data_IF_308545192983
#
_entry.id   IF_308545192983
#
_cell.length_a   1.000
_cell.length_b   1.000
_cell.length_c   1.000
_cell.angle_alpha   90.00
_cell.angle_beta   90.00
_cell.angle_gamma   90.00
#
_symmetry.space_group_name_H-M   'P 1'
#
loop_
_entity.id
_entity.type
_entity.pdbx_description
1 polymer ?
#
# COMPACT_ATOMS: atom_id res chain seq x y z
N UNK A 1 -7.37 -23.39 -12.15
CA UNK A 1 -6.93 -22.53 -13.28
C UNK A 1 -8.33 -21.47 -13.92
N UNK A 2 -7.93 -20.80 -14.99
CA UNK A 2 -8.48 -20.19 -15.57
C UNK A 2 -9.35 -21.24 -16.93
N UNK A 3 -10.55 -21.44 -17.51
CA UNK A 3 -10.73 -21.93 -18.39
C UNK A 3 -10.80 -20.86 -19.46
N UNK A 4 -9.76 -21.69 -20.66
CA UNK A 4 -9.62 -21.59 -21.90
C UNK A 4 -10.46 -21.88 -22.80
N UNK A 5 -10.97 -20.98 -23.47
CA UNK A 5 -11.59 -21.52 -25.04
C UNK A 5 -11.35 -21.98 -26.16
N UNK A 6 -11.68 -22.38 -26.66
CA UNK A 6 -10.71 -23.12 -28.16
C UNK A 6 -10.30 -22.21 -29.03
N UNK A 7 -11.46 -21.02 -28.98
CA UNK A 7 -11.21 -19.84 -30.15
C UNK A 7 -10.86 -19.03 -29.44
N UNK A 8 -10.04 -18.51 -28.43
CA UNK A 8 -8.63 -17.51 -28.01
C UNK A 8 -8.83 -16.47 -29.28
N UNK A 9 -8.92 -15.48 -29.00
CA UNK A 9 -8.50 -14.36 -30.18
C UNK A 9 -7.22 -13.94 -29.98
N UNK A 10 -6.22 -14.18 -30.81
CA UNK A 10 -4.69 -14.00 -31.16
C UNK A 10 -4.21 -12.82 -29.97
N UNK A 11 -4.84 -11.85 -29.70
CA UNK A 11 -4.46 -10.55 -28.96
C UNK A 11 -4.62 -10.45 -27.75
N UNK A 12 -5.50 -12.03 -26.89
CA UNK A 12 -5.68 -12.45 -25.69
C UNK A 12 -4.45 -13.05 -25.02
N UNK A 13 -3.95 -13.59 -26.49
CA UNK A 13 -2.60 -14.56 -25.65
C UNK A 13 -1.58 -13.89 -25.76
N UNK A 14 -0.57 -14.67 -24.72
CA UNK A 14 0.45 -13.77 -23.82
C UNK A 14 1.15 -14.17 -24.79
N UNK A 15 1.88 -13.40 -25.64
CA UNK A 15 2.96 -13.55 -26.85
C UNK A 15 4.22 -12.82 -26.22
N UNK A 16 5.68 -13.79 -25.49
CA UNK A 16 6.70 -13.09 -25.31
C UNK A 16 7.87 -14.71 -25.53
N UNK A 17 8.19 -14.46 -26.64
CA UNK A 17 8.97 -15.57 -26.59
C UNK A 17 10.81 -15.15 -26.33
N UNK A 18 10.96 -13.77 -26.41
CA UNK A 18 12.67 -13.56 -26.25
C UNK A 18 12.07 -11.84 -25.18
N UNK A 19 13.48 -12.35 -24.53
CA UNK A 19 13.41 -10.84 -23.83
C UNK A 19 15.02 -10.46 -23.43
N UNK A 20 15.11 -9.36 -22.39
CA UNK A 20 16.22 -8.60 -21.83
C UNK A 20 16.38 -9.67 -21.36
N UNK A 21 18.10 -9.65 -20.37
CA UNK A 21 18.10 -10.31 -19.04
C UNK A 21 18.27 -9.16 -17.96
N UNK A 22 18.47 -8.26 -17.89
CA UNK A 22 18.56 -6.91 -17.30
C UNK A 22 17.59 -5.88 -17.61
N UNK A 23 16.98 -5.48 -16.41
CA UNK A 23 16.14 -4.22 -15.89
C UNK A 23 16.98 -2.71 -15.91
N UNK A 24 15.74 -1.68 -16.33
CA UNK A 24 16.64 -0.11 -16.27
C UNK A 24 17.51 -0.06 -15.50
N UNK A 25 17.61 -0.83 -14.65
CA UNK A 25 18.69 -0.37 -13.07
C UNK A 25 19.46 -1.08 -13.09
N UNK A 26 19.94 -1.98 -13.92
CA UNK A 26 21.18 -2.66 -14.17
C UNK A 26 21.09 -4.44 -13.36
N UNK A 27 19.54 -4.34 -12.78
CA UNK A 27 19.34 -5.91 -12.10
C UNK A 27 18.95 -6.83 -12.80
N UNK A 28 19.11 -7.86 -12.57
CA UNK A 28 18.20 -8.93 -13.42
C UNK A 28 16.82 -9.14 -13.23
N UNK A 29 16.33 -9.17 -14.55
CA UNK A 29 14.83 -9.22 -14.77
C UNK A 29 14.01 -10.89 -14.19
N UNK A 30 15.22 -11.98 -14.31
CA UNK A 30 14.83 -12.86 -13.42
C UNK A 30 14.47 -12.54 -11.95
N UNK A 31 13.09 -13.16 -11.30
CA UNK A 31 13.07 -13.35 -10.05
C UNK A 31 13.30 -13.89 -9.21
N UNK A 32 14.21 -15.00 -9.55
CA UNK A 32 14.87 -16.39 -8.99
C UNK A 32 16.35 -16.66 -9.97
N UNK A 33 17.23 -17.35 -9.40
CA UNK A 33 18.15 -17.97 -10.51
C UNK A 33 18.03 -19.44 -11.22
N UNK A 34 18.45 -19.76 -12.17
CA UNK A 34 18.01 -21.18 -12.44
C UNK A 34 18.91 -22.32 -11.67
N UNK A 35 17.58 -22.96 -11.54
CA UNK A 35 18.20 -24.16 -10.07
C UNK A 35 17.60 -23.84 -8.70
N UNK A 36 17.24 -22.44 -9.04
CA UNK A 36 16.42 -21.93 -7.85
C UNK A 36 15.45 -22.87 -7.06
N UNK A 37 15.56 -23.46 -5.85
CA UNK A 37 14.25 -24.23 -5.11
C UNK A 37 12.40 -23.65 -5.36
N UNK A 38 12.31 -22.42 -5.44
CA UNK A 38 10.79 -21.77 -5.81
C UNK A 38 10.78 -21.85 -7.05
N UNK A 39 11.63 -22.60 -8.50
CA UNK A 39 11.25 -22.97 -9.35
C UNK A 39 10.14 -24.30 -9.28
N UNK A 40 9.66 -24.12 -10.58
CA UNK A 40 8.75 -25.43 -10.64
C UNK A 40 7.56 -25.36 -9.38
N UNK A 41 7.40 -24.47 -8.47
CA UNK A 41 6.67 -24.53 -7.80
C UNK A 41 5.36 -23.98 -8.08
N UNK A 42 4.00 -25.01 -7.77
CA UNK A 42 2.89 -24.70 -8.03
C UNK A 42 2.22 -23.24 -7.21
N UNK A 43 1.48 -22.65 -7.96
CA UNK A 43 0.51 -21.69 -7.37
C UNK A 43 -0.17 -21.52 -6.23
N UNK A 44 -1.09 -22.97 -6.86
CA UNK A 44 -1.95 -23.61 -5.88
C UNK A 44 -3.12 -23.04 -6.49
N UNK A 45 -3.70 -22.41 -7.61
CA UNK A 45 -4.83 -21.33 -7.91
C UNK A 45 -6.24 -21.79 -7.86
N UNK A 46 -6.89 -21.76 -6.63
CA UNK A 46 -8.35 -22.24 -6.80
C UNK A 46 -8.12 -23.68 -6.42
N UNK A 47 -7.06 -24.24 -6.07
CA UNK A 47 -7.14 -25.87 -5.86
C UNK A 47 -6.28 -26.55 -7.13
N UNK A 48 -6.51 -25.37 -7.70
CA UNK A 48 -5.54 -26.21 -8.61
C UNK A 48 -4.03 -25.95 -8.83
N UNK A 49 -3.20 -27.24 -8.64
CA UNK A 49 -1.66 -27.34 -8.84
C UNK A 49 -1.13 -27.63 -9.88
N UNK A 50 -1.84 -27.00 -11.06
CA UNK A 50 -1.05 -27.13 -12.66
C UNK A 50 0.18 -25.73 -12.56
N UNK A 51 1.11 -26.20 -13.23
CA UNK A 51 2.00 -25.06 -13.60
C UNK A 51 1.90 -24.68 -14.98
N UNK A 52 2.22 -23.28 -15.34
CA UNK A 52 2.07 -23.38 -16.36
C UNK A 52 3.26 -23.01 -17.27
N UNK A 53 3.30 -23.37 -18.35
CA UNK A 53 4.13 -23.90 -19.44
C UNK A 53 4.75 -22.40 -20.47
N UNK A 54 4.68 -21.00 -19.43
CA UNK A 54 4.98 -19.94 -20.38
C UNK A 54 6.76 -19.68 -20.01
N UNK A 55 7.43 -19.59 -21.03
CA UNK A 55 8.96 -20.00 -21.18
C UNK A 55 9.51 -18.26 -20.05
N UNK A 56 8.87 -17.66 -19.69
CA UNK A 56 9.21 -15.96 -18.98
C UNK A 56 8.73 -16.43 -17.77
N UNK A 57 8.15 -17.35 -17.15
CA UNK A 57 7.48 -17.60 -15.77
C UNK A 57 8.19 -16.88 -14.48
N UNK A 58 9.37 -17.19 -14.81
CA UNK A 58 10.16 -16.60 -13.57
C UNK A 58 10.70 -14.80 -13.85
N UNK A 59 9.94 -14.36 -14.69
CA UNK A 59 10.63 -12.42 -15.09
C UNK A 59 9.80 -11.65 -14.50
N UNK A 60 10.01 -11.17 -14.76
CA UNK A 60 9.51 -9.58 -13.78
C UNK A 60 8.24 -9.01 -15.00
N UNK A 61 7.21 -9.23 -15.25
CA UNK A 61 6.60 -8.55 -15.76
C UNK A 61 5.66 -7.82 -15.08
N UNK A 62 4.94 -6.83 -15.92
CA UNK A 62 4.10 -5.60 -15.42
C UNK A 62 3.23 -5.09 -16.56
N UNK A 63 2.95 -4.05 -16.56
CA UNK A 63 1.97 -3.05 -17.64
C UNK A 63 2.05 -2.16 -18.34
N UNK A 64 1.96 -2.17 -19.88
CA UNK A 64 2.42 -1.18 -20.66
C UNK A 64 1.11 -0.36 -20.83
N UNK A 65 1.18 1.22 -20.28
CA UNK A 65 -0.07 1.90 -21.11
C UNK A 65 0.21 3.11 -21.90
N UNK A 66 -0.05 3.35 -23.15
CA UNK A 66 -0.10 3.75 -23.81
C UNK A 66 -0.96 5.29 -23.42
N UNK A 67 -0.90 5.95 -23.16
CA UNK A 67 -1.91 7.06 -23.09
C UNK A 67 -2.42 8.30 -23.78
N UNK A 68 -1.53 7.93 -25.35
CA UNK A 68 -2.46 8.22 -26.06
C UNK A 68 -4.08 7.51 -26.44
N UNK A 69 -3.79 6.80 -26.48
CA UNK A 69 -4.37 5.86 -27.26
C UNK A 69 -6.06 5.66 -26.02
N UNK A 70 -5.46 6.06 -25.04
CA UNK A 70 -6.95 6.06 -23.20
C UNK A 70 -7.76 6.93 -24.40
N UNK A 71 -9.00 6.26 -24.25
CA UNK A 71 -10.38 7.08 -24.66
C UNK A 71 -11.37 7.41 -23.13
N UNK A 72 -11.15 6.45 -22.17
CA UNK A 72 -11.33 6.56 -20.73
C UNK A 72 -12.86 5.82 -20.99
N UNK A 73 -12.79 4.88 -21.77
CA UNK A 73 -14.55 3.81 -21.96
C UNK A 73 -14.42 2.94 -20.91
N UNK A 74 -14.08 2.95 -19.33
CA UNK A 74 -13.93 2.08 -18.51
C UNK A 74 -13.65 0.64 -18.81
N UNK A 75 -14.03 0.37 -20.33
CA UNK A 75 -13.91 -1.28 -20.34
C UNK A 75 -12.90 -2.48 -19.33
N UNK A 76 -11.52 -1.53 -19.19
CA UNK A 76 -10.95 -2.40 -18.43
C UNK A 76 -11.23 -2.41 -16.95
N UNK A 77 -11.83 -1.76 -16.30
CA UNK A 77 -12.38 -1.82 -14.80
C UNK A 77 -13.47 -2.86 -15.15
N UNK A 78 -14.09 -2.56 -15.92
CA UNK A 78 -15.39 -3.79 -15.47
C UNK A 78 -15.00 -5.35 -15.99
N UNK A 79 -14.22 -5.20 -16.73
CA UNK A 79 -13.45 -6.55 -17.05
C UNK A 79 -12.41 -6.75 -16.20
N UNK A 80 -11.88 -6.10 -15.28
CA UNK A 80 -10.80 -6.29 -13.88
C UNK A 80 -12.07 -6.70 -12.62
N UNK A 81 -12.99 -5.82 -12.65
CA UNK A 81 -13.97 -6.27 -11.61
C UNK A 81 -14.78 -7.69 -11.87
N UNK A 82 -15.65 -8.03 -13.50
CA UNK A 82 -16.29 -9.24 -13.36
C UNK A 82 -15.12 -10.20 -13.11
N UNK A 83 -13.79 -10.19 -14.08
CA UNK A 83 -13.34 -11.40 -13.73
C UNK A 83 -12.74 -12.07 -12.42
N UNK A 84 -12.26 -10.59 -11.79
CA UNK A 84 -12.06 -11.37 -9.58
C UNK A 84 -13.28 -11.03 -9.15
N UNK A 85 -14.53 -10.67 -9.37
CA UNK A 85 -15.72 -10.79 -8.17
C UNK A 85 -15.53 -9.57 -7.32
N UNK A 86 -15.29 -8.62 -8.15
CA UNK A 86 -15.02 -7.47 -7.19
C UNK A 86 -16.21 -6.64 -6.94
N UNK A 87 -16.56 -6.45 -5.43
CA UNK A 87 -17.83 -5.47 -5.11
C UNK A 87 -17.72 -3.99 -5.36
N UNK A 88 -18.33 -3.67 -5.64
CA UNK A 88 -18.57 -2.41 -6.00
C UNK A 88 -18.25 -1.26 -5.49
N UNK A 89 -17.90 -1.47 -4.26
CA UNK A 89 -17.29 -0.44 -3.47
C UNK A 89 -15.60 -0.86 -3.84
N UNK A 90 -15.08 -1.29 -4.04
CA UNK A 90 -13.59 -1.51 -4.37
C UNK A 90 -13.47 -1.54 -6.31
N UNK A 91 -12.12 -1.50 -6.57
CA UNK A 91 -11.67 -1.10 -7.84
C UNK A 91 -10.11 -1.30 -7.87
N UNK A 92 -10.14 -2.43 -8.48
CA UNK A 92 -8.47 -3.22 -9.11
C UNK A 92 -7.78 -2.19 -9.56
N UNK A 93 -8.85 -2.04 -10.90
CA UNK A 93 -8.01 -0.96 -11.58
C UNK A 93 -9.24 0.23 -11.77
N UNK A 94 -8.78 1.46 -11.72
CA UNK A 94 -9.12 2.54 -11.84
C UNK A 94 -8.72 3.43 -12.91
N UNK A 95 -9.22 4.35 -13.94
CA UNK A 95 -9.32 4.89 -14.66
C UNK A 95 -9.76 6.47 -14.44
N UNK A 96 -8.49 7.51 -14.29
CA UNK A 96 -8.37 8.86 -13.81
C UNK A 96 -8.28 9.64 -15.62
N UNK A 97 -8.33 10.50 -14.59
CA UNK A 97 -7.78 11.82 -15.74
C UNK A 97 -7.00 12.70 -15.19
N UNK A 98 -6.27 13.67 -15.50
CA UNK A 98 -5.71 15.02 -14.84
C UNK A 98 -6.24 16.30 -16.83
N UNK A 99 -6.22 16.98 -16.27
CA UNK A 99 -6.25 18.38 -17.03
C UNK A 99 -5.14 19.52 -17.27
N UNK A 100 -5.35 19.94 -17.83
CA UNK A 100 -4.59 21.10 -18.16
C UNK A 100 -4.89 22.12 -19.48
N UNK A 101 -4.03 23.46 -19.22
CA UNK A 101 -4.50 24.42 -19.90
C UNK A 101 -5.56 25.23 -19.46
N UNK A 102 -5.78 26.72 -19.94
CA UNK A 102 -7.55 27.03 -19.96
C UNK A 102 -7.76 27.76 -21.39
N UNK A 103 -9.06 27.89 -20.98
CA UNK A 103 -10.32 27.83 -22.09
C UNK A 103 -9.61 29.08 -22.88
N UNK A 104 -9.83 28.75 -24.10
CA UNK A 104 -10.58 27.80 -25.02
C UNK A 104 -8.78 26.67 -25.13
N UNK A 105 -7.64 26.76 -24.85
CA UNK A 105 -6.83 26.01 -24.55
C UNK A 105 -6.43 24.67 -24.09
N UNK A 106 -7.53 23.94 -23.62
CA UNK A 106 -7.79 23.22 -22.69
C UNK A 106 -7.07 21.78 -23.08
N UNK A 107 -6.68 20.75 -22.33
CA UNK A 107 -6.37 19.73 -22.45
C UNK A 107 -6.88 18.47 -21.44
N UNK A 108 -7.29 17.36 -21.66
CA UNK A 108 -7.23 15.76 -20.94
C UNK A 108 -6.31 15.17 -21.15
N UNK A 109 -5.91 14.20 -20.17
CA UNK A 109 -4.53 13.07 -20.01
C UNK A 109 -5.64 11.98 -19.19
N UNK A 110 -6.03 10.77 -20.19
CA UNK A 110 -6.89 9.51 -19.85
C UNK A 110 -5.55 8.59 -19.04
N UNK A 111 -5.76 8.48 -17.38
CA UNK A 111 -5.24 7.53 -17.08
C UNK A 111 -5.29 6.28 -16.07
N UNK A 112 -5.53 4.55 -16.80
CA UNK A 112 -5.29 4.02 -16.81
C UNK A 112 -4.94 3.26 -15.23
N UNK A 113 -4.85 3.13 -14.22
CA UNK A 113 -3.85 2.65 -12.81
C UNK A 113 -4.44 1.17 -12.65
N UNK A 114 -3.46 0.36 -11.75
CA UNK A 114 -3.50 -0.37 -10.99
C UNK A 114 -2.71 -1.25 -10.23
N UNK A 115 -2.41 -2.04 -9.43
CA UNK A 115 -1.27 -2.50 -8.92
C UNK A 115 -0.46 -2.97 -9.71
N UNK A 116 0.59 -1.78 -9.83
CA UNK A 116 1.88 -1.80 -10.40
C UNK A 116 3.10 -3.00 -9.83
N UNK A 117 2.77 -3.80 -8.60
CA UNK A 117 4.06 -5.15 -9.05
C UNK A 117 5.07 -4.99 -8.76
N UNK A 118 5.84 -3.70 -7.82
CA UNK A 118 6.74 -2.89 -8.24
C UNK A 118 8.06 -4.17 -7.51
N UNK A 119 9.43 -3.98 -7.89
CA UNK A 119 10.30 -4.47 -7.73
C UNK A 119 10.48 -4.88 -6.33
N UNK A 120 10.57 -3.35 -5.62
CA UNK A 120 10.45 -2.89 -4.21
C UNK A 120 9.23 -2.28 -3.34
N UNK A 121 8.45 -4.06 -3.42
CA UNK A 121 6.83 -3.23 -2.76
C UNK A 121 6.74 -2.72 -1.52
N UNK A 122 7.12 -1.60 -1.07
CA UNK A 122 6.25 -1.30 0.38
C UNK A 122 5.06 -1.76 0.68
N UNK A 123 3.94 -2.25 0.22
CA UNK A 123 3.05 -2.65 0.54
C UNK A 123 3.50 -4.09 1.45
N UNK A 124 4.71 -4.50 0.92
CA UNK A 124 5.51 -5.74 1.80
C UNK A 124 5.85 -5.29 2.96
N UNK A 125 6.61 -4.18 3.02
CA UNK A 125 7.74 -3.87 4.31
C UNK A 125 6.41 -3.17 5.08
N UNK A 126 5.54 -2.28 4.59
CA UNK A 126 4.56 -1.86 5.71
C UNK A 126 3.49 -3.33 6.10
N UNK A 127 3.04 -3.77 5.72
CA UNK A 127 2.63 -4.54 6.41
C UNK A 127 2.86 -5.76 7.34
N UNK A 128 2.49 -5.98 8.15
CA UNK A 128 2.70 -6.04 10.15
C UNK A 128 2.29 -7.69 9.98
N UNK A 129 1.36 -8.34 9.69
CA UNK A 129 1.32 -9.76 9.39
C UNK A 129 2.18 -9.97 8.84
N UNK A 130 2.64 -9.93 7.01
CA UNK A 130 3.48 -11.02 5.82
C UNK A 130 2.35 -10.98 5.33
N UNK A 131 0.99 -10.58 5.16
CA UNK A 131 -0.26 -11.29 4.14
C UNK A 131 0.60 -11.14 2.56
N UNK A 132 1.63 -10.06 2.45
CA UNK A 132 2.14 -9.82 1.59
C UNK A 132 2.89 -10.71 0.85
N UNK A 133 3.26 -11.67 -0.31
CA UNK A 133 4.12 -11.88 -1.11
C UNK A 133 4.15 -11.95 -2.56
N UNK A 134 5.88 -11.72 -2.83
CA UNK A 134 6.13 -11.46 -3.93
C UNK A 134 7.00 -12.57 -4.52
N UNK A 135 5.85 -13.12 -5.50
CA UNK A 135 6.28 -14.66 -6.42
C UNK A 135 7.31 -14.33 -6.92
N UNK A 136 7.95 -15.64 -7.19
CA UNK A 136 8.87 -15.79 -8.68
C UNK A 136 7.93 -15.53 -9.69
N UNK A 137 7.01 -16.00 -10.11
CA UNK A 137 6.40 -16.10 -11.17
C UNK A 137 5.68 -14.79 -11.52
N UNK A 138 6.05 -14.36 -12.58
CA UNK A 138 5.80 -13.08 -13.29
C UNK A 138 6.44 -12.07 -12.16
N UNK A 139 6.56 -11.83 -11.43
CA UNK A 139 7.36 -11.12 -9.74
C UNK A 139 5.68 -10.51 -9.53
N UNK A 140 4.87 -11.26 -9.77
CA UNK A 140 3.66 -10.97 -8.71
C UNK A 140 3.63 -10.95 -7.53
N UNK A 141 3.47 -9.41 -6.92
CA UNK A 141 2.98 -9.41 -6.10
C UNK A 141 1.76 -9.54 -4.90
N UNK A 142 1.28 -10.33 -4.73
CA UNK A 142 0.05 -11.33 -4.07
C UNK A 142 -0.26 -10.97 -2.81
N UNK A 143 -1.34 -10.80 -2.23
CA UNK A 143 -1.95 -10.60 -1.01
C UNK A 143 -3.06 -11.76 -0.33
N UNK A 144 -2.51 -12.22 0.58
CA UNK A 144 -3.17 -13.65 1.83
C UNK A 144 -4.57 -13.09 2.43
N UNK A 145 -5.61 -13.23 1.65
CA UNK A 145 -6.87 -12.85 2.84
C UNK A 145 -6.88 -13.07 4.30
N UNK A 146 -6.55 -14.96 4.28
CA UNK A 146 -6.36 -15.41 5.22
C UNK A 146 -5.27 -15.06 6.46
N UNK A 147 -4.32 -14.38 6.05
CA UNK A 147 -3.45 -13.65 7.48
C UNK A 147 -4.00 -12.44 7.28
N UNK A 148 -4.31 -11.76 6.22
CA UNK A 148 -5.15 -10.57 6.77
C UNK A 148 -5.74 -10.37 7.78
N UNK A 149 -5.41 -9.10 7.79
CA UNK A 149 -6.43 -8.98 9.37
C UNK A 149 -7.05 -7.61 9.42
N UNK A 150 -6.59 -6.57 8.28
CA UNK A 150 -7.34 -5.14 7.94
C UNK A 150 -7.04 -4.07 8.31
N UNK A 151 -5.59 -3.92 8.94
CA UNK A 151 -5.29 -2.72 9.63
C UNK A 151 -5.25 -1.43 8.24
N UNK A 152 -5.34 -1.96 6.92
CA UNK A 152 -5.27 -0.68 6.14
C UNK A 152 -3.81 0.08 5.68
N UNK A 153 -2.69 -0.35 6.86
CA UNK A 153 -1.85 0.23 6.71
C UNK A 153 -0.76 0.36 5.11
N UNK A 154 -0.82 -0.90 4.78
CA UNK A 154 -0.53 -1.30 3.22
C UNK A 154 -1.33 -0.25 1.92
N UNK A 155 -2.20 0.28 2.99
CA UNK A 155 -3.01 1.19 1.78
C UNK A 155 -2.76 2.87 1.54
N UNK A 156 -2.23 2.77 2.89
CA UNK A 156 -1.32 4.60 3.17
C UNK A 156 0.05 4.69 2.60
N UNK A 157 1.05 3.45 2.80
CA UNK A 157 2.20 3.35 2.31
C UNK A 157 2.28 2.95 0.42
N UNK A 158 1.19 2.65 -0.35
CA UNK A 158 0.98 2.56 -1.27
C UNK A 158 0.98 4.09 -2.33
N UNK A 159 2.28 4.12 -2.70
CA UNK A 159 1.92 5.71 -3.87
C UNK A 159 0.42 5.58 -4.70
N UNK A 160 0.77 4.39 -5.16
CA UNK A 160 -0.63 4.13 -6.19
C UNK A 160 -1.90 3.82 -5.86
N UNK A 161 -2.13 3.99 -4.51
CA UNK A 161 -3.41 4.08 -3.71
C UNK A 161 -3.70 2.19 -4.26
N UNK A 162 -3.63 1.31 -4.60
CA UNK A 162 -3.40 -0.24 -5.29
C UNK A 162 -4.40 -1.04 -3.81
N UNK A 163 -3.93 -0.94 -3.13
CA UNK A 163 -4.23 -1.94 -2.28
C UNK A 163 -5.75 -0.86 -1.64
N UNK A 164 -6.96 -1.77 -1.68
CA UNK A 164 -8.32 -1.14 -1.10
C UNK A 164 -8.34 -1.95 0.08
N UNK A 165 -8.62 -1.64 1.18
CA UNK A 165 -9.68 -2.08 2.37
C UNK A 165 -10.81 -2.04 2.11
N UNK A 166 -11.60 -3.44 2.27
CA UNK A 166 -13.16 -3.74 2.36
C UNK A 166 -13.36 -4.25 3.79
N UNK A 167 -14.61 -3.01 3.77
CA UNK A 167 -14.80 -2.62 5.28
C UNK A 167 -15.78 -4.23 5.33
N UNK A 168 -16.33 -4.14 4.37
CA UNK A 168 -17.27 -5.78 4.46
C UNK A 168 -16.69 -6.95 4.87
N UNK A 169 -15.62 -7.25 4.38
CA UNK A 169 -14.45 -8.81 4.40
C UNK A 169 -13.47 -8.49 5.79
N UNK A 170 -13.66 -7.00 5.84
CA UNK A 170 -12.52 -6.67 6.93
C UNK A 170 -11.06 -7.14 6.60
N UNK A 171 -11.01 -6.83 5.55
CA UNK A 171 -9.43 -7.09 4.96
C UNK A 171 -8.96 -6.72 3.67
N UNK A 172 -7.56 -6.54 3.61
CA UNK A 172 -7.48 -5.60 2.60
C UNK A 172 -7.47 -6.34 1.26
N UNK A 173 -8.24 -6.17 -0.55
CA UNK A 173 -7.90 -6.65 -1.84
C UNK A 173 -7.49 -6.23 -2.78
N UNK A 174 -6.83 -6.25 -3.54
CA UNK A 174 -5.72 -5.68 -4.60
C UNK A 174 -5.93 -6.34 -5.89
N UNK A 175 -5.55 -5.86 -6.90
CA UNK A 175 -4.97 -6.49 -8.54
C UNK A 175 -4.51 -7.60 -7.60
N UNK A 176 -4.52 -8.85 -8.44
CA UNK A 176 -3.98 -10.20 -8.44
C UNK A 176 -2.64 -10.53 -9.95
N UNK A 177 -2.88 -9.29 -10.64
CA UNK A 177 -1.93 -9.65 -12.06
C UNK A 177 -2.61 -10.66 -12.99
N UNK A 178 -4.28 -11.33 -12.27
CA UNK A 178 -4.83 -12.12 -13.38
C UNK A 178 -3.77 -13.34 -13.25
N UNK A 179 -2.67 -14.09 -12.15
CA UNK A 179 -1.69 -14.91 -12.41
C UNK A 179 -2.80 -16.37 -12.96
N UNK A 180 -4.01 -16.53 -12.69
CA UNK A 180 -4.74 -17.85 -13.09
C UNK A 180 -4.77 -17.77 -14.33
N UNK A 181 -5.00 -16.40 -15.42
CA UNK A 181 -5.04 -15.86 -16.96
C UNK A 181 -3.34 -16.49 -17.40
N UNK A 182 -2.57 -15.98 -16.34
CA UNK A 182 -1.15 -15.92 -16.81
C UNK A 182 -0.47 -17.29 -16.81
N UNK A 183 -1.06 -18.12 -16.29
CA UNK A 183 -0.24 -19.33 -15.88
C UNK A 183 -1.16 -20.35 -17.03
N UNK A 184 -1.98 -20.17 -17.72
CA UNK A 184 -2.75 -20.57 -19.02
C UNK A 184 -2.39 -20.01 -20.01
N UNK A 185 -1.63 -18.89 -19.86
CA UNK A 185 -0.66 -18.31 -20.97
C UNK A 185 -1.68 -17.42 -21.95
N UNK A 186 -2.59 -16.94 -21.40
CA UNK A 186 -3.56 -15.73 -21.42
C UNK A 186 -3.39 -14.48 -21.28
N UNK A 187 -3.22 -13.25 -21.18
CA UNK A 187 -3.24 -11.74 -20.89
C UNK A 187 -4.32 -11.72 -19.75
N UNK A 188 -3.79 -10.66 -18.88
CA UNK A 188 -4.59 -10.00 -17.86
C UNK A 188 -5.86 -9.84 -18.65
N UNK A 189 -7.32 -9.88 -17.82
CA UNK A 189 -8.61 -9.50 -18.69
C UNK A 189 -8.69 -8.10 -18.55
N UNK A 190 -8.29 -6.99 -17.92
CA UNK A 190 -8.36 -5.88 -18.49
C UNK A 190 -7.43 -5.40 -19.34
N UNK A 191 -6.19 -6.44 -20.28
CA UNK A 191 -5.67 -5.90 -21.23
C UNK A 191 -6.61 -6.43 -22.85
N UNK A 192 -6.93 -7.35 -22.01
CA UNK A 192 -7.90 -8.20 -23.48
C UNK A 192 -9.12 -7.32 -23.64
N UNK A 193 -9.49 -6.79 -22.59
CA UNK A 193 -10.76 -5.82 -22.89
C UNK A 193 -10.27 -4.62 -23.45
N UNK A 194 -9.40 -3.76 -23.70
CA UNK A 194 -9.15 -2.59 -23.67
C UNK A 194 -9.30 -2.56 -25.50
N UNK A 195 -10.64 -1.26 -25.84
CA UNK A 195 -10.53 -1.20 -26.95
C UNK A 195 -9.82 -0.25 -27.92
N UNK A 196 -9.38 0.34 -27.17
CA UNK A 196 -8.49 1.62 -28.01
C UNK A 196 -6.73 0.94 -27.66
N UNK A 197 -6.49 -0.56 -27.14
CA UNK A 197 -5.14 -1.06 -26.92
C UNK A 197 -4.25 -0.04 -26.46
N UNK A 198 -4.93 0.49 -25.71
CA UNK A 198 -3.88 1.59 -24.48
C UNK A 198 -3.42 0.64 -23.31
N UNK A 199 -4.17 -0.70 -23.11
CA UNK A 199 -3.32 -1.35 -22.21
C UNK A 199 -2.65 -2.68 -23.02
N UNK A 200 -1.65 -2.92 -22.43
CA UNK A 200 -0.70 -3.87 -22.31
C UNK A 200 0.14 -5.08 -21.56
N UNK A 201 0.80 -6.31 -21.94
CA UNK A 201 0.83 -6.84 -20.43
C UNK A 201 2.01 -7.66 -21.19
N UNK A 202 3.33 -7.66 -20.38
CA UNK A 202 4.15 -8.79 -21.04
C UNK A 202 5.79 -8.07 -19.74
N UNK A 203 6.60 -9.39 -20.23
CA UNK A 203 8.06 -8.61 -19.43
C UNK A 203 8.77 -7.55 -19.54
N UNK A 204 8.70 -6.74 -18.65
CA UNK A 204 8.79 -5.13 -18.40
C UNK A 204 9.48 -4.32 -18.56
N UNK A 205 10.87 -5.02 -19.64
CA UNK A 205 11.90 -3.92 -20.25
C UNK A 205 11.62 -4.70 -21.97
N UNK A 206 10.29 -5.09 -22.35
CA UNK A 206 10.11 -5.97 -23.78
C UNK A 206 9.39 -4.57 -23.73
N UNK A 207 9.33 -3.69 -24.51
CA UNK A 207 8.33 -2.84 -25.69
C UNK A 207 7.61 -3.87 -26.29
N UNK A 208 6.23 -3.52 -25.90
CA UNK A 208 5.48 -4.25 -27.10
C UNK A 208 5.16 -3.62 -28.39
N UNK A 209 5.25 -4.32 -29.67
CA UNK A 209 5.02 -3.94 -30.58
C UNK A 209 4.10 -2.71 -30.85
N UNK A 210 4.37 -1.65 -31.68
CA UNK A 210 3.57 -0.59 -31.87
C UNK A 210 3.57 0.04 -30.34
N UNK A 211 4.53 0.08 -29.69
CA UNK A 211 4.87 1.34 -28.97
C UNK A 211 6.40 1.35 -29.08
N UNK A 212 6.97 2.88 -28.83
CA UNK A 212 7.97 3.71 -29.33
C UNK A 212 8.90 4.20 -28.23
N UNK A 213 7.95 4.19 -26.61
CA UNK A 213 7.99 4.69 -25.50
C UNK A 213 8.31 3.78 -24.89
N UNK A 214 8.45 3.58 -23.10
CA UNK A 214 8.65 3.12 -22.34
C UNK A 214 9.04 3.55 -21.25
N UNK A 215 8.09 5.22 -21.10
CA UNK A 215 8.60 5.90 -20.26
C UNK A 215 8.10 5.49 -18.25
N UNK A 216 8.97 5.96 -17.66
CA UNK A 216 8.57 5.56 -16.13
C UNK A 216 7.16 6.04 -15.57
N UNK A 217 7.45 7.61 -15.82
CA UNK A 217 6.23 8.29 -15.28
C UNK A 217 5.72 9.22 -16.81
N UNK A 218 4.45 9.68 -16.12
CA UNK A 218 3.50 10.62 -16.60
C UNK A 218 2.75 11.34 -16.11
N UNK A 219 2.64 12.15 -16.27
CA UNK A 219 1.36 13.52 -15.81
C UNK A 219 1.05 12.51 -14.49
N UNK A 220 0.62 12.94 -13.62
CA UNK A 220 -0.09 12.03 -12.57
C UNK A 220 0.01 10.72 -11.78
N UNK A 221 1.43 10.66 -12.19
CA UNK A 221 1.90 9.58 -11.83
C UNK A 221 3.32 9.82 -11.00
N UNK A 222 2.95 8.96 -9.28
CA UNK A 222 3.96 8.91 -8.26
C UNK A 222 5.34 8.89 -8.45
N UNK A 223 6.23 9.25 -8.24
CA UNK A 223 7.40 9.01 -8.54
C UNK A 223 7.68 7.62 -8.20
N UNK A 224 8.74 7.09 -9.36
CA UNK A 224 9.03 5.94 -9.22
C UNK A 224 10.29 5.52 -8.72
N UNK A 225 11.02 6.28 -8.24
CA UNK A 225 12.33 6.09 -7.23
C UNK A 225 12.44 5.05 -5.73
N UNK A 226 10.86 5.31 -5.40
CA UNK A 226 10.40 4.99 -4.20
C UNK A 226 10.08 3.20 -4.06
N UNK A 227 9.89 2.50 -5.35
CA UNK A 227 9.16 1.25 -5.45
C UNK A 227 9.69 0.83 -6.60
N UNK A 228 10.35 1.14 -7.99
CA UNK A 228 10.50 0.56 -9.06
C UNK A 228 9.37 -0.12 -9.42
N UNK A 229 8.22 0.65 -9.60
CA UNK A 229 7.21 0.37 -9.81
C UNK A 229 7.16 -0.50 -11.86
N UNK A 230 6.78 -1.71 -11.84
CA UNK A 230 6.54 -2.35 -13.21
C UNK A 230 5.41 -2.11 -13.82
N UNK A 231 5.02 -0.57 -14.65
CA UNK A 231 4.43 -0.51 -15.23
C UNK A 231 5.14 0.62 -16.23
N UNK A 232 5.25 0.31 -17.60
CA UNK A 232 5.42 1.44 -18.54
C UNK A 232 5.01 2.31 -19.46
N UNK A 233 4.95 3.57 -20.02
CA UNK A 233 4.16 4.61 -20.49
C UNK A 233 4.41 5.05 -21.71
N UNK A 234 3.70 5.10 -22.41
CA UNK A 234 3.92 6.10 -23.98
C UNK A 234 2.95 7.13 -23.50
N UNK A 235 3.36 8.15 -24.12
CA UNK A 235 2.85 9.59 -24.11
C UNK A 235 4.03 10.76 -25.08
N UNK A 236 2.94 10.30 -26.35
CA UNK A 236 3.71 11.09 -27.71
C UNK A 236 3.27 12.42 -27.66
N UNK A 237 1.78 12.66 -27.18
CA UNK A 237 1.55 14.06 -27.59
C UNK A 237 1.74 14.39 -26.73
N UNK A 238 1.95 16.15 -27.13
CA UNK A 238 2.74 17.60 -26.31
C UNK A 238 1.78 17.81 -25.42
N UNK A 239 2.05 17.38 -23.88
CA UNK A 239 1.08 18.04 -22.90
C UNK A 239 0.96 19.34 -22.46
N UNK A 240 0.21 19.89 -21.73
CA UNK A 240 0.21 21.71 -21.49
C UNK A 240 1.08 21.21 -20.14
N UNK A 241 1.87 22.68 -19.84
CA UNK A 241 3.03 22.41 -18.37
C UNK A 241 2.78 22.07 -17.24
N UNK A 242 1.35 22.79 -17.11
CA UNK A 242 0.62 22.07 -15.68
C UNK A 242 -0.83 21.24 -16.11
N UNK A 243 -0.43 20.25 -15.07
CA UNK A 243 -1.03 19.38 -15.64
C UNK A 243 -2.17 19.07 -14.10
N UNK A 244 -3.50 18.53 -13.80
CA UNK A 244 -4.10 18.86 -12.38
C UNK A 244 -4.96 17.66 -12.58
N UNK A 245 -4.94 17.23 -11.41
CA UNK A 245 -5.46 16.22 -11.10
C UNK A 245 -6.90 16.88 -10.22
N UNK A 246 -8.46 16.80 -10.78
CA UNK A 246 -9.32 17.81 -10.82
C UNK A 246 -10.34 17.13 -9.07
N UNK A 247 -10.04 15.97 -8.71
CA UNK A 247 -10.77 15.00 -7.93
C UNK A 247 -9.85 14.96 -6.23
N UNK A 248 -8.88 15.59 -5.97
CA UNK A 248 -8.25 16.13 -4.73
C UNK A 248 -7.50 17.34 -4.38
N UNK A 249 -7.66 17.63 -3.26
CA UNK A 249 -6.82 18.94 -2.95
C UNK A 249 -5.66 19.39 -4.04
N UNK A 250 -5.84 21.03 -4.07
CA UNK A 250 -5.10 21.20 -5.26
C UNK A 250 -3.51 20.85 -5.12
N UNK A 251 -3.44 20.15 -5.80
CA UNK A 251 -1.78 19.27 -6.23
C UNK A 251 -1.37 19.74 -7.50
N UNK A 252 -0.64 20.45 -7.68
CA UNK A 252 -0.14 20.55 -9.15
C UNK A 252 0.90 20.09 -9.38
N UNK A 253 1.05 18.89 -10.89
CA UNK A 253 2.35 18.67 -11.55
C UNK A 253 3.00 19.47 -12.09
N UNK A 254 4.05 19.76 -11.63
CA UNK A 254 5.28 20.67 -11.99
C UNK A 254 6.17 19.70 -13.26
N UNK A 255 6.31 20.63 -14.47
CA UNK A 255 7.42 19.95 -15.36
C UNK A 255 8.72 20.95 -15.18
N UNK A 256 9.79 20.02 -14.67
CA UNK A 256 11.21 20.33 -14.24
C UNK A 256 11.73 20.14 -15.75
N UNK A 257 11.92 21.63 -16.70
CA UNK A 257 12.40 21.84 -17.97
C UNK A 257 13.74 21.37 -18.02
N UNK A 258 14.65 21.04 -17.29
CA UNK A 258 16.43 20.45 -17.42
C UNK A 258 15.91 19.24 -17.50
N UNK A 259 15.19 18.34 -16.32
CA UNK A 259 15.36 16.76 -16.26
C UNK A 259 14.07 16.39 -17.34
N UNK A 260 12.67 17.33 -17.88
CA UNK A 260 11.87 16.47 -18.13
C UNK A 260 10.54 16.36 -16.96
N UNK A 261 11.20 15.76 -15.73
CA UNK A 261 10.53 15.06 -14.79
C UNK A 261 8.85 16.16 -14.11
N UNK A 262 8.06 15.28 -13.72
CA UNK A 262 6.94 15.90 -13.13
C UNK A 262 7.00 15.62 -11.53
N UNK A 263 6.63 16.80 -10.66
CA UNK A 263 6.48 17.11 -9.07
C UNK A 263 5.46 17.63 -8.77
N UNK A 264 5.29 16.46 -7.87
CA UNK A 264 3.52 17.05 -7.26
C UNK A 264 4.10 18.02 -6.27
N UNK A 265 3.69 19.08 -6.11
CA UNK A 265 3.18 20.68 -5.23
C UNK A 265 2.28 20.80 -4.90
N UNK A 266 2.01 21.40 -3.59
CA UNK A 266 0.47 22.03 -3.08
C UNK A 266 0.59 23.30 -3.68
N UNK A 267 -0.83 23.70 -4.10
CA UNK A 267 -1.11 25.14 -4.87
C UNK A 267 -1.27 25.93 -3.42
N UNK A 268 -0.54 27.13 -3.23
CA UNK A 268 -0.48 28.43 -1.84
C UNK A 268 -2.04 28.99 -2.33
N UNK A 269 -2.34 28.88 -3.36
CA UNK A 269 -3.56 29.85 -3.38
C UNK A 269 -4.51 29.74 -2.82
N UNK A 270 -5.08 28.51 -2.21
CA UNK A 270 -6.31 28.15 -2.07
C UNK A 270 -6.30 28.15 -0.75
N UNK A 271 -5.83 28.63 0.32
CA UNK A 271 -5.77 28.25 1.66
C UNK A 271 -6.45 27.23 2.67
N UNK A 272 -5.84 26.30 3.22
CA UNK A 272 -6.06 25.25 4.21
C UNK A 272 -7.33 25.52 5.01
N UNK A 273 -8.27 25.52 5.25
CA UNK A 273 -9.40 25.21 6.44
C UNK A 273 -9.30 24.06 7.14
N UNK A 274 -8.65 24.10 8.29
CA UNK A 274 -8.47 22.98 8.95
C UNK A 274 -9.87 22.91 9.63
N UNK A 275 -10.37 21.76 9.78
CA UNK A 275 -11.61 21.80 10.83
C UNK A 275 -11.13 20.46 12.08
N UNK A 276 -11.15 21.21 13.00
CA UNK A 276 -10.86 20.60 14.24
C UNK A 276 -12.47 20.27 15.32
N UNK A 277 -13.15 19.44 14.89
CA UNK A 277 -14.62 19.43 15.52
C UNK A 277 -14.54 18.05 16.27
N UNK A 278 -14.99 17.63 17.57
CA UNK A 278 -14.85 16.21 18.31
C UNK A 278 -15.69 14.98 17.56
N UNK A 279 -16.77 14.98 16.68
CA UNK A 279 -17.87 14.53 15.83
C UNK A 279 -16.88 13.67 14.90
N UNK A 280 -16.17 14.35 13.81
CA UNK A 280 -15.14 14.24 12.98
C UNK A 280 -13.96 13.44 13.38
N UNK A 281 -13.51 13.46 14.57
CA UNK A 281 -12.45 13.29 15.21
C UNK A 281 -13.23 11.87 16.01
N UNK A 282 -14.42 11.20 16.26
CA UNK A 282 -15.07 9.97 16.22
C UNK A 282 -15.29 9.44 16.39
N UNK A 283 -15.37 9.49 14.81
CA UNK A 283 -16.58 8.75 13.49
C UNK A 283 -15.97 8.07 12.86
N UNK A 284 -14.48 8.36 11.99
CA UNK A 284 -13.81 7.73 11.28
C UNK A 284 -12.93 6.44 11.50
N UNK A 285 -12.19 5.62 10.50
CA UNK A 285 -11.05 4.63 10.72
C UNK A 285 -10.13 5.30 11.37
N UNK A 286 -9.57 6.43 11.00
CA UNK A 286 -8.29 7.30 11.15
C UNK A 286 -8.31 7.92 12.70
N UNK A 287 -10.16 8.32 12.79
CA UNK A 287 -9.85 8.74 14.49
C UNK A 287 -9.49 7.46 15.10
N UNK A 288 -9.25 6.23 15.12
CA UNK A 288 -8.86 5.51 16.03
C UNK A 288 -7.51 5.28 16.33
N UNK A 289 -6.60 5.52 15.23
CA UNK A 289 -5.50 6.18 15.17
C UNK A 289 -4.93 7.41 15.81
N UNK A 290 -5.87 8.17 15.53
CA UNK A 290 -5.85 9.77 16.29
C UNK A 290 -5.45 9.54 17.96
N UNK A 291 -6.37 8.78 18.20
CA UNK A 291 -7.09 8.38 19.83
C UNK A 291 -5.95 7.57 20.24
N UNK A 292 -4.88 6.70 19.71
CA UNK A 292 -4.62 5.75 19.89
C UNK A 292 -3.41 6.75 20.08
N UNK A 293 -2.76 7.25 19.37
CA UNK A 293 -1.64 8.17 19.04
C UNK A 293 -1.66 9.54 20.17
N UNK A 294 -2.54 10.42 20.65
CA UNK A 294 -2.66 11.10 21.23
C UNK A 294 -2.25 10.42 22.88
N UNK A 295 -3.13 9.15 23.08
CA UNK A 295 -3.70 8.74 24.66
C UNK A 295 -2.15 7.78 24.86
N UNK A 296 -1.38 7.15 24.25
CA UNK A 296 0.53 6.17 24.28
C UNK A 296 1.17 7.92 24.33
N UNK A 297 1.10 8.86 23.38
CA UNK A 297 1.98 9.88 23.78
C UNK A 297 1.76 10.70 24.85
N UNK A 298 0.61 11.04 25.40
CA UNK A 298 0.43 11.29 26.55
C UNK A 298 0.74 10.82 27.86
N UNK A 299 0.71 9.17 28.00
CA UNK A 299 0.65 8.77 28.68
C UNK A 299 2.69 8.05 29.16
N UNK A 300 3.08 8.06 27.95
CA UNK A 300 4.34 7.48 27.83
C UNK A 300 5.28 8.96 28.28
N UNK A 301 5.00 9.97 27.78
CA UNK A 301 5.65 11.44 28.03
C UNK A 301 5.40 11.83 29.97
N UNK A 302 4.01 11.62 30.11
CA UNK A 302 3.74 11.76 31.62
C UNK A 302 4.52 10.59 32.66
N UNK A 303 4.43 9.25 31.76
CA UNK A 303 5.42 8.18 32.88
C UNK A 303 6.83 8.75 32.92
N UNK A 304 7.29 9.19 32.33
CA UNK A 304 8.91 9.23 31.70
C UNK A 304 9.01 10.48 31.99
N UNK A 305 8.37 11.83 32.53
CA UNK A 305 8.42 12.88 33.28
C UNK A 305 8.53 12.75 34.91
N UNK A 306 7.37 11.46 35.13
CA UNK A 306 7.30 11.50 36.72
C UNK A 306 8.64 10.22 36.97
N UNK A 307 8.79 9.50 36.51
CA UNK A 307 10.20 8.74 36.78
C UNK A 307 11.43 9.45 36.61
N UNK A 308 11.61 9.89 35.82
CA UNK A 308 12.56 10.72 35.71
C UNK A 308 13.07 11.49 36.24
N UNK A 309 12.01 12.56 36.65
CA UNK A 309 11.56 13.65 37.62
C UNK A 309 12.21 12.66 38.80
N UNK A 310 11.51 11.68 39.42
CA UNK A 310 11.88 11.25 40.67
C UNK A 310 13.62 11.08 40.83
N UNK A 311 14.26 10.41 39.55
CA UNK A 311 15.36 10.20 39.16
C UNK A 311 16.69 11.11 39.37
N UNK A 312 16.51 12.39 39.00
CA UNK A 312 16.63 13.98 38.83
C UNK A 312 16.24 14.31 40.23
N UNK A 313 15.94 13.62 40.88
CA UNK A 313 15.72 14.72 42.39
C UNK A 313 14.29 15.66 42.48
N UNK A 314 13.71 16.11 41.15
CA UNK A 314 13.18 17.39 40.76
C UNK A 314 12.24 17.41 42.02
N UNK A 315 12.20 18.14 42.82
CA UNK A 315 11.65 18.65 44.17
C UNK A 315 10.15 18.58 43.68
N UNK A 316 9.51 19.42 43.45
CA UNK A 316 7.99 18.94 43.01
C UNK A 316 7.69 17.42 42.95
N UNK A 317 8.78 16.86 41.92
CA UNK A 317 7.78 15.75 41.27
C UNK A 317 8.29 14.11 42.40
N UNK A 318 8.99 14.48 43.43
CA UNK A 318 9.59 14.20 44.00
C UNK A 318 7.93 13.46 45.44
N UNK A 319 8.35 14.96 45.68
CA UNK A 319 7.16 15.26 46.65
C UNK A 319 5.50 14.67 45.78
N UNK A 320 5.11 15.05 44.88
CA UNK A 320 4.60 14.18 43.62
C UNK A 320 4.02 12.63 44.12
N UNK A 321 5.26 12.00 43.92
CA UNK A 321 5.58 10.53 43.95
C UNK A 321 4.71 10.09 45.09
N UNK A 322 5.21 11.01 46.64
CA UNK A 322 5.17 10.66 47.73
C UNK A 322 3.26 11.03 48.15
N UNK A 323 2.66 11.50 47.35
CA UNK A 323 1.49 12.11 47.76
C UNK A 323 0.43 10.66 47.21
N UNK A 324 -0.69 10.68 47.95
CA UNK A 324 -1.86 10.18 48.07
C UNK A 324 -2.52 9.87 46.30
N UNK A 325 -2.03 10.83 45.53
CA UNK A 325 -2.29 11.22 44.40
C UNK A 325 -1.17 10.25 43.09
N UNK A 326 -0.71 9.49 43.45
CA UNK A 326 0.47 8.54 42.97
C UNK A 326 -0.25 7.83 42.28
N UNK A 327 -0.65 6.95 42.70
CA UNK A 327 -1.82 5.41 42.91
C UNK A 327 -3.47 5.48 41.78
N UNK A 328 -3.88 7.00 42.09
CA UNK A 328 -4.80 7.06 40.67
C UNK A 328 -4.42 8.04 39.89
N UNK A 329 -3.04 8.77 39.84
CA UNK A 329 -2.15 8.41 38.57
C UNK A 329 -2.02 8.12 37.66
N UNK A 330 -1.50 6.69 38.05
CA UNK A 330 -0.97 5.15 37.39
C UNK A 330 -2.40 4.71 37.03
N UNK A 331 -3.52 4.57 37.67
CA UNK A 331 -4.80 4.65 37.44
C UNK A 331 -5.51 5.43 35.93
N UNK A 332 -5.39 6.71 35.93
CA UNK A 332 -5.77 7.17 34.74
C UNK A 332 -4.48 7.03 33.83
N UNK A 333 -3.46 6.82 33.96
CA UNK A 333 -2.48 6.66 32.72
C UNK A 333 -2.61 4.98 31.89
N UNK A 334 -3.06 4.09 33.05
CA UNK A 334 -3.56 2.79 32.49
C UNK A 334 -5.17 2.83 31.96
N UNK A 335 -5.92 3.12 32.53
CA UNK A 335 -7.05 3.39 31.96
C UNK A 335 -7.49 4.31 30.20
N UNK A 336 -6.37 5.13 30.45
CA UNK A 336 -6.37 6.26 28.97
C UNK A 336 -5.18 5.12 28.11
N UNK A 337 -4.26 4.66 28.26
CA UNK A 337 -3.47 3.41 27.90
C UNK A 337 -4.51 2.64 27.12
N UNK A 338 -5.29 1.92 28.29
CA UNK A 338 -6.11 0.77 27.86
C UNK A 338 -6.96 1.54 26.95
N UNK A 339 -7.99 2.38 26.87
CA UNK A 339 -8.69 3.32 26.16
C UNK A 339 -7.84 3.60 24.43
N UNK A 340 -6.96 4.52 24.66
CA UNK A 340 -6.16 4.28 23.34
C UNK A 340 -5.75 2.56 22.36
N UNK A 341 -5.22 1.67 23.08
CA UNK A 341 -4.52 0.56 22.66
C UNK A 341 -6.42 -0.58 22.06
N UNK A 342 -7.71 -0.24 23.14
CA UNK A 342 -9.13 -0.82 22.51
C UNK A 342 -9.23 -0.27 21.21
N UNK A 343 -9.40 0.95 21.05
CA UNK A 343 -9.21 1.68 19.92
C UNK A 343 -8.98 1.24 18.35
N UNK A 344 -7.43 0.92 18.57
CA UNK A 344 -6.65 1.28 18.26
C UNK A 344 -6.79 -0.69 17.32
N UNK A 345 -7.28 -1.55 18.50
CA UNK A 345 -7.70 -2.87 18.22
C UNK A 345 -8.91 -2.69 17.65
N UNK A 346 -9.73 -2.49 17.63
CA UNK A 346 -11.74 -2.42 17.34
C UNK A 346 -11.72 -1.74 15.97
N UNK A 347 -10.31 -0.66 15.05
CA UNK A 347 -10.76 -0.69 13.98
C UNK A 347 -10.43 -1.60 13.14
N UNK A 348 -9.31 -2.76 13.20
CA UNK A 348 -8.88 -3.42 12.32
C UNK A 348 -10.32 -4.10 11.48
N UNK A 349 -9.64 -4.74 10.49
CA UNK A 349 -10.99 -5.43 9.89
C UNK A 349 -11.23 -6.83 10.53
N UNK A 350 -10.24 -7.53 11.35
CA UNK A 350 -10.31 -8.69 12.42
C UNK A 350 -9.48 -8.57 13.68
N UNK A 351 -10.16 -8.08 14.45
CA UNK A 351 -9.62 -7.69 15.57
C UNK A 351 -8.82 -8.76 16.26
N UNK A 352 -9.63 -10.10 16.36
CA UNK A 352 -9.05 -11.10 16.69
C UNK A 352 -8.01 -11.77 16.40
N UNK A 353 -7.61 -11.40 15.13
CA UNK A 353 -6.19 -11.48 14.25
C UNK A 353 -5.08 -10.62 14.79
N UNK A 354 -5.51 -9.61 16.03
CA UNK A 354 -4.31 -8.52 15.60
C UNK A 354 -2.80 -9.28 16.66
N UNK A 355 -2.77 -10.47 17.06
CA UNK A 355 -1.41 -11.41 17.45
C UNK A 355 -0.63 -11.62 16.21
N UNK A 356 -1.30 -11.53 14.82
CA UNK A 356 -0.35 -11.85 13.40
C UNK A 356 0.31 -10.26 13.27
N UNK A 357 -0.04 -9.23 13.98
CA UNK A 357 0.95 -7.53 13.75
C UNK A 357 2.43 -7.96 14.18
N UNK A 358 2.56 -9.33 14.91
CA UNK A 358 4.02 -9.33 15.47
C UNK A 358 4.60 -10.40 14.10
N UNK A 359 4.06 -10.68 12.90
CA UNK A 359 4.96 -11.52 12.46
C UNK A 359 6.00 -11.17 12.00
N UNK A 360 6.22 -9.29 11.27
CA UNK A 360 6.69 -9.29 10.27
C UNK A 360 7.82 -8.37 11.03
N UNK A 361 8.85 -8.49 12.19
CA UNK A 361 9.86 -7.74 13.06
C UNK A 361 10.95 -7.61 11.99
N UNK A 362 11.18 -8.20 11.20
CA UNK A 362 12.51 -7.72 10.20
C UNK A 362 12.01 -6.35 9.56
N UNK A 363 10.81 -6.40 8.83
CA UNK A 363 10.64 -5.50 7.42
C UNK A 363 9.58 -4.41 8.13
N UNK A 364 8.47 -4.41 9.14
CA UNK A 364 7.70 -3.88 9.05
C UNK A 364 7.78 -2.81 10.27
N UNK A 365 7.98 -1.31 9.71
CA UNK A 365 8.19 -0.88 11.16
C UNK A 365 7.15 -0.81 11.99
N UNK A 366 5.65 -0.99 11.70
CA UNK A 366 4.52 -1.11 12.57
C UNK A 366 4.71 -2.54 13.46
N UNK A 367 5.52 -3.33 13.06
CA UNK A 367 5.52 -4.54 13.81
C UNK A 367 6.37 -4.39 15.11
N UNK A 368 7.42 -3.64 14.72
CA UNK A 368 8.05 -2.81 15.82
C UNK A 368 7.39 -2.03 16.79
N UNK A 369 6.78 -1.09 16.37
CA UNK A 369 5.64 -0.16 17.01
C UNK A 369 4.72 -0.97 18.20
N UNK A 370 4.48 -1.87 17.13
CA UNK A 370 3.24 -2.57 18.29
C UNK A 370 4.14 -3.29 19.35
N UNK A 371 5.07 -3.93 19.30
CA UNK A 371 6.07 -4.21 19.80
C UNK A 371 6.44 -3.34 21.44
N UNK A 372 7.16 -2.47 20.50
CA UNK A 372 7.27 -1.55 21.67
C UNK A 372 6.62 -1.10 22.61
N UNK A 373 5.10 -0.81 21.89
CA UNK A 373 4.19 -0.42 22.62
C UNK A 373 3.30 -0.78 23.72
N UNK A 374 3.25 -2.11 23.70
CA UNK A 374 2.78 -3.24 24.38
C UNK A 374 3.69 -3.76 25.18
N UNK A 375 5.05 -4.00 25.21
CA UNK A 375 6.08 -3.87 25.81
C UNK A 375 6.11 -2.64 27.43
N UNK A 376 5.69 -1.70 26.86
CA UNK A 376 5.55 -0.23 27.79
C UNK A 376 3.90 -0.25 28.44
N UNK A 377 3.54 -1.05 27.84
CA UNK A 377 2.01 -1.16 28.39
C UNK A 377 1.74 -2.26 29.38
N UNK A 378 3.01 -3.59 29.16
CA UNK A 378 2.86 -4.69 30.48
C UNK A 378 3.86 -3.68 31.07
N UNK A 379 4.83 -2.92 30.83
CA UNK A 379 6.04 -2.31 31.86
C UNK A 379 5.16 -1.43 32.82
N UNK A 380 3.95 -0.10 32.41
CA UNK A 380 3.67 0.41 32.90
C UNK A 380 2.17 -0.53 34.11
N UNK A 381 1.81 -1.18 33.69
CA UNK A 381 1.08 -2.42 34.24
C UNK A 381 1.40 -2.73 35.64
N UNK A 382 2.47 -3.81 35.22
CA UNK A 382 3.69 -4.57 36.14
C UNK A 382 4.09 -3.41 37.07
N UNK A 383 4.33 -1.98 36.56
CA UNK A 383 4.66 -1.12 37.59
C UNK A 383 3.66 -0.32 38.52
N UNK A 384 2.46 0.02 37.76
CA UNK A 384 1.54 0.09 38.65
C UNK A 384 0.65 -1.03 39.60
N UNK A 385 1.05 -2.18 39.37
CA UNK A 385 0.58 -3.28 40.56
C UNK A 385 1.69 -3.76 41.11
N UNK A 386 2.89 -3.01 41.15
CA UNK A 386 3.68 -3.49 42.58
C UNK A 386 3.71 -2.22 43.42
N UNK A 387 3.54 -0.97 43.18
CA UNK A 387 3.12 -0.17 43.28
C UNK A 387 1.89 -0.03 44.49
N UNK A 388 1.54 -1.03 44.60
CA UNK A 388 0.37 -1.27 44.86
C UNK A 388 0.51 -1.87 46.48
N UNK A 389 2.04 -2.35 46.87
CA UNK A 389 2.71 -3.18 47.74
C UNK A 389 3.48 -2.21 48.55
N UNK A 390 3.53 -2.20 49.98
CA UNK A 390 4.29 -1.41 50.74
C UNK A 390 5.74 -2.30 50.60
N UNK A 391 6.83 -1.40 50.17
CA UNK A 391 8.23 -1.80 50.17
C UNK A 391 8.75 -2.56 48.61
N UNK A 392 8.53 -2.03 48.00
CA UNK A 392 8.55 -1.70 46.27
C UNK A 392 9.35 -0.47 46.25
N UNK A 393 11.08 -0.45 45.56
CA UNK A 393 11.95 0.55 46.45
C UNK A 393 11.84 1.30 45.33
N UNK A 394 10.62 1.64 44.36
CA UNK A 394 10.35 3.15 43.35
C UNK A 394 9.84 4.25 44.24
N UNK A 395 9.15 4.07 45.84
CA UNK A 395 8.54 5.36 46.43
C UNK A 395 9.87 5.54 47.28
N UNK A 396 11.13 5.24 46.69
CA UNK A 396 11.99 5.92 47.88
C UNK A 396 13.20 7.07 46.99
N UNK A 397 12.83 6.99 45.67
CA UNK A 397 14.09 7.99 45.18
C UNK A 397 13.28 9.15 45.06
#
# INVERSE_FOLDING_TARGET
MFPVRSNEPDYALLKDPACQSHNRYGQSIETVPVGDGLRDKSLNINGDASIGANPNRYKQHGFFFNADNCIACHACESACSEKNDVHAHLAFRSVGFVEGGTYPNTQRLNISMACNHCDDPVCLKGCPTRAYTKFAEYGAVLQDPDICFGCGYCTWVCPYNAPQLDPIKGQVSKCNMCVDRLEVGLKPACVSACLGKALDFGVIENIPEGHTQAKVEIPGFPRSDITHPNIRFQQTRVTQRDMLRLDSTPLKYHRDDATGRFTPELDPKHGFQRQWNLKKLLGSHENAHIAFTLSVQAVMCAFLLLVLGGWLSVTPLVEYAASAAWLPTLGVMLALMSFGLFRLNMHLGKPHRFYRGYNNWRLSPVSREIAGVSLFFVGLAGFSFFNLFPGFPFAGL
#
